data_IF_854719128910
#
_entry.id   IF_854719128910
#
_cell.length_a   1.000
_cell.length_b   1.000
_cell.length_c   1.000
_cell.angle_alpha   90.00
_cell.angle_beta   90.00
_cell.angle_gamma   90.00
#
_symmetry.space_group_name_H-M   'P 1'
#
loop_
_entity.id
_entity.type
_entity.pdbx_description
1 polymer ?
#
# COMPACT_ATOMS: atom_id res chain seq x y z
N UNK A 1 -12.03 -10.78 2.52
CA UNK A 1 -12.21 -9.20 2.85
C UNK A 1 -12.65 -8.73 3.79
N UNK A 2 -12.53 -7.52 4.06
CA UNK A 2 -13.05 -6.86 5.15
C UNK A 2 -14.52 -6.08 4.93
N UNK A 3 -15.53 -6.76 5.50
CA UNK A 3 -17.03 -6.64 5.26
C UNK A 3 -17.30 -4.93 4.99
N UNK A 4 -16.48 -4.00 5.72
CA UNK A 4 -17.04 -2.98 5.77
C UNK A 4 -16.27 -2.17 4.50
N UNK A 5 -15.22 -2.64 3.46
CA UNK A 5 -14.66 -1.97 2.47
C UNK A 5 -15.83 -2.43 1.82
N UNK A 6 -15.90 -1.28 0.61
CA UNK A 6 -16.66 -1.04 -0.46
C UNK A 6 -15.98 -1.71 -1.72
N UNK A 7 -15.14 -2.21 -1.87
CA UNK A 7 -14.47 -3.18 -3.30
C UNK A 7 -14.06 -4.19 -2.54
N UNK A 8 -14.45 -5.44 -2.95
CA UNK A 8 -14.15 -6.76 -3.19
C UNK A 8 -14.30 -6.56 -4.62
N UNK A 9 -12.60 -7.00 -4.92
CA UNK A 9 -12.04 -7.23 -5.82
C UNK A 9 -11.68 -9.18 -6.42
N UNK A 10 -12.46 -10.19 -5.23
CA UNK A 10 -12.57 -11.25 -5.37
C UNK A 10 -14.30 -11.22 -5.56
N UNK A 11 -14.95 -10.43 -6.01
CA UNK A 11 -16.15 -10.81 -6.93
C UNK A 11 -15.60 -10.44 -8.10
N UNK A 12 -15.13 -9.91 -8.46
CA UNK A 12 -14.74 -9.47 -10.44
C UNK A 12 -13.67 -10.51 -10.30
N UNK A 13 -12.87 -11.39 -9.76
CA UNK A 13 -12.05 -12.24 -9.94
C UNK A 13 -13.04 -13.68 -9.86
N UNK A 14 -13.90 -13.83 -9.56
CA UNK A 14 -15.16 -14.88 -9.16
C UNK A 14 -15.78 -15.01 -10.81
N UNK A 15 -16.04 -13.66 -11.37
CA UNK A 15 -16.75 -13.51 -12.25
C UNK A 15 -16.26 -13.78 -13.76
N UNK A 16 -15.14 -13.57 -13.72
CA UNK A 16 -13.63 -13.81 -14.43
C UNK A 16 -13.53 -15.55 -14.59
N UNK A 17 -13.25 -15.81 -13.44
CA UNK A 17 -13.50 -17.54 -13.45
C UNK A 17 -14.52 -18.53 -14.34
N UNK A 18 -15.34 -17.79 -13.52
CA UNK A 18 -17.03 -18.11 -14.37
C UNK A 18 -17.07 -17.90 -15.68
N UNK A 19 -16.25 -17.11 -16.99
CA UNK A 19 -16.69 -17.48 -18.00
C UNK A 19 -15.19 -17.72 -18.79
N UNK A 20 -14.45 -18.31 -17.91
CA UNK A 20 -13.23 -19.63 -18.47
C UNK A 20 -13.43 -20.59 -18.80
N UNK A 21 -13.00 -21.56 -19.91
CA UNK A 21 -12.96 -22.68 -20.40
C UNK A 21 -13.13 -24.06 -18.43
N UNK A 22 -13.92 -24.94 -19.07
CA UNK A 22 -13.61 -25.49 -17.38
C UNK A 22 -12.07 -26.05 -16.93
N UNK A 23 -11.68 -26.69 -18.34
CA UNK A 23 -10.01 -27.31 -18.02
C UNK A 23 -9.15 -25.92 -17.86
N UNK A 24 -9.29 -24.73 -18.00
CA UNK A 24 -8.47 -23.59 -17.40
C UNK A 24 -9.40 -23.30 -16.10
N UNK A 25 -10.19 -23.12 -15.55
CA UNK A 25 -10.90 -22.80 -14.29
C UNK A 25 -10.63 -23.38 -13.25
N UNK A 26 -10.56 -25.15 -13.62
CA UNK A 26 -9.96 -26.25 -12.47
C UNK A 26 -8.26 -25.32 -12.06
N UNK A 27 -7.35 -24.99 -12.71
CA UNK A 27 -6.25 -24.70 -12.42
C UNK A 27 -5.97 -23.35 -11.62
N UNK A 28 -7.50 -22.27 -10.99
CA UNK A 28 -7.63 -21.00 -10.84
C UNK A 28 -8.01 -21.31 -9.51
N UNK A 29 -7.83 -20.28 -8.44
CA UNK A 29 -7.94 -20.33 -6.65
C UNK A 29 -8.13 -19.05 -7.08
N UNK A 30 -9.70 -18.50 -6.41
CA UNK A 30 -9.79 -17.21 -6.21
C UNK A 30 -9.44 -17.05 -4.08
N UNK A 31 -8.52 -16.32 -3.52
CA UNK A 31 -8.49 -16.14 -2.60
C UNK A 31 -9.23 -14.81 -1.98
N UNK A 32 -10.50 -15.20 -1.43
CA UNK A 32 -11.25 -14.30 -0.82
C UNK A 32 -11.23 -14.07 0.18
N UNK A 33 -9.93 -14.01 1.11
CA UNK A 33 -9.45 -13.76 2.49
C UNK A 33 -9.28 -12.30 2.86
N UNK A 34 -8.75 -11.76 4.00
CA UNK A 34 -8.44 -10.50 4.31
C UNK A 34 -6.94 -11.07 4.67
N UNK A 35 -6.05 -10.38 4.28
CA UNK A 35 -4.62 -10.27 3.82
C UNK A 35 -4.18 -9.01 4.68
N UNK A 36 -3.28 -8.88 5.93
CA UNK A 36 -2.40 -7.62 6.27
C UNK A 36 -1.46 -7.59 5.14
N UNK A 37 -0.70 -6.66 5.15
CA UNK A 37 0.21 -6.18 3.90
C UNK A 37 1.49 -7.34 4.38
N UNK A 38 2.13 -7.77 5.76
CA UNK A 38 2.76 -8.92 6.07
C UNK A 38 2.00 -10.10 5.09
N UNK A 39 1.33 -10.60 5.45
CA UNK A 39 0.72 -11.85 5.14
C UNK A 39 0.83 -12.09 3.76
N UNK A 40 0.70 -10.75 2.99
CA UNK A 40 0.40 -10.75 1.44
C UNK A 40 1.63 -11.26 0.73
N UNK A 41 2.79 -10.23 1.75
CA UNK A 41 3.90 -10.45 1.28
C UNK A 41 4.61 -11.75 1.04
N UNK A 42 4.44 -12.36 2.60
CA UNK A 42 5.02 -13.60 3.08
C UNK A 42 3.95 -14.99 1.95
N UNK A 43 2.93 -14.18 1.18
CA UNK A 43 2.48 -15.53 0.16
C UNK A 43 3.09 -15.16 -1.26
N UNK A 44 3.17 -13.51 -1.61
CA UNK A 44 3.59 -14.04 -2.99
C UNK A 44 5.20 -13.99 -3.18
N UNK A 45 6.07 -14.48 -2.04
CA UNK A 45 6.89 -14.61 -1.80
C UNK A 45 7.44 -16.30 -2.37
N UNK A 46 6.58 -16.65 -2.72
CA UNK A 46 6.83 -18.60 -2.93
C UNK A 46 5.49 -18.27 -4.47
N UNK A 47 5.71 -17.27 -5.24
CA UNK A 47 4.87 -17.35 -6.74
C UNK A 47 6.23 -17.19 -7.54
N UNK A 48 6.37 -17.64 -8.57
CA UNK A 48 7.02 -17.82 -9.76
C UNK A 48 7.13 -15.96 -10.27
N UNK A 49 5.54 -15.22 -10.14
CA UNK A 49 5.84 -14.07 -10.72
C UNK A 49 4.88 -13.67 -10.41
N UNK A 50 4.28 -12.46 -10.37
CA UNK A 50 2.61 -11.49 -9.78
C UNK A 50 1.90 -10.91 -11.13
N UNK A 51 1.53 -10.81 -11.78
CA UNK A 51 0.47 -9.62 -12.60
C UNK A 51 -0.27 -8.79 -11.68
N UNK A 52 0.01 -8.02 -11.56
CA UNK A 52 -0.17 -6.83 -10.92
C UNK A 52 -0.88 -5.53 -11.90
N UNK A 53 -2.49 -5.40 -11.58
CA UNK A 53 -2.97 -4.39 -11.91
C UNK A 53 -3.32 -3.04 -10.68
N UNK A 54 -2.90 -3.30 -9.53
CA UNK A 54 -2.97 -2.27 -8.42
C UNK A 54 -1.36 -2.07 -7.89
N UNK A 55 -0.78 -1.26 -7.83
CA UNK A 55 0.36 -0.81 -7.60
C UNK A 55 1.26 -0.99 -6.16
N UNK A 56 0.27 -1.59 -5.64
CA UNK A 56 0.47 -2.03 -3.72
C UNK A 56 0.84 -3.39 -3.77
N UNK A 57 0.46 -4.23 -5.09
CA UNK A 57 0.50 -5.87 -5.41
C UNK A 57 2.03 -5.90 -6.14
N UNK A 58 2.37 -4.27 -6.70
CA UNK A 58 3.64 -4.49 -7.56
C UNK A 58 4.53 -4.08 -6.28
N UNK A 59 4.30 -3.01 -5.42
CA UNK A 59 5.53 -3.16 -4.50
C UNK A 59 5.50 -4.11 -3.43
N UNK A 60 4.32 -4.39 -3.00
CA UNK A 60 4.35 -5.81 -1.88
C UNK A 60 5.80 -7.01 -2.96
N UNK A 61 5.25 -7.25 -3.97
CA UNK A 61 6.10 -8.46 -4.57
C UNK A 61 7.43 -7.72 -4.93
N UNK A 62 7.72 -6.97 -5.16
CA UNK A 62 9.22 -6.48 -5.56
C UNK A 62 10.03 -6.55 -4.52
N UNK A 63 9.42 -6.10 -3.00
CA UNK A 63 9.70 -5.96 -1.86
C UNK A 63 10.13 -7.23 -1.09
N UNK A 64 9.74 -8.36 -1.67
CA UNK A 64 10.19 -10.14 -1.46
C UNK A 64 10.80 -10.92 -2.70
N UNK A 65 11.08 -9.91 -3.03
CA UNK A 65 11.52 -10.43 -4.94
C UNK A 65 11.01 -10.49 -5.70
N UNK A 66 9.76 -11.07 -5.53
CA UNK A 66 8.85 -11.61 -6.90
C UNK A 66 8.75 -10.80 -8.02
N UNK A 67 9.08 -11.12 -9.21
CA UNK A 67 9.26 -10.59 -10.36
C UNK A 67 7.79 -9.83 -10.56
N UNK A 68 7.68 -8.77 -11.19
CA UNK A 68 6.01 -8.57 -11.17
C UNK A 68 5.59 -7.99 -13.12
N UNK A 69 5.14 -8.60 -13.28
CA UNK A 69 4.32 -8.44 -15.20
C UNK A 69 3.29 -7.36 -14.47
N UNK A 70 3.68 -5.45 -15.00
CA UNK A 70 2.57 -4.88 -14.21
C UNK A 70 1.93 -4.21 -15.61
N UNK A 71 0.28 -4.28 -15.05
CA UNK A 71 -0.67 -3.29 -16.06
C UNK A 71 -1.18 -2.24 -15.21
N UNK A 72 -0.72 -1.34 -15.79
CA UNK A 72 -0.84 0.11 -15.62
C UNK A 72 -2.54 1.20 -15.76
N UNK A 73 -3.09 0.89 -15.18
CA UNK A 73 -4.34 2.04 -15.19
C UNK A 73 -3.75 3.49 -14.68
N UNK A 74 -2.97 3.95 -13.85
CA UNK A 74 -2.64 4.53 -13.21
C UNK A 74 -1.53 5.55 -13.58
N UNK A 75 -0.86 6.66 -13.67
CA UNK A 75 0.38 6.96 -14.16
C UNK A 75 1.24 6.59 -13.11
N UNK A 76 1.40 6.64 -11.97
CA UNK A 76 2.20 5.91 -10.50
C UNK A 76 2.70 4.44 -11.30
N UNK A 77 1.76 3.83 -11.47
CA UNK A 77 2.37 2.39 -12.16
C UNK A 77 3.33 2.43 -13.00
N UNK A 78 3.15 3.07 -13.73
CA UNK A 78 3.88 3.38 -15.09
C UNK A 78 5.47 3.88 -14.76
N UNK A 79 5.68 5.32 -13.84
CA UNK A 79 6.50 5.19 -12.95
C UNK A 79 7.30 4.11 -12.27
N UNK A 80 7.18 3.34 -11.48
CA UNK A 80 7.29 1.94 -10.82
C UNK A 80 8.08 1.36 -11.80
N UNK A 81 7.38 0.96 -13.04
CA UNK A 81 7.70 -0.20 -13.75
C UNK A 81 9.05 0.69 -14.54
N UNK A 82 8.76 1.83 -14.84
CA UNK A 82 10.46 2.70 -15.71
C UNK A 82 11.39 2.52 -14.52
N UNK A 83 11.53 2.95 -13.41
CA UNK A 83 12.31 2.79 -12.05
C UNK A 83 12.74 1.61 -12.01
N UNK A 84 11.62 0.07 -11.69
CA UNK A 84 12.53 -0.98 -11.98
C UNK A 84 12.56 -1.54 -12.94
N UNK A 85 12.74 -0.98 -13.70
CA UNK A 85 13.68 -1.89 -15.12
C UNK A 85 12.69 -2.84 -16.15
N UNK A 86 11.47 -2.46 -15.36
CA UNK A 86 10.19 -3.60 -16.59
C UNK A 86 9.33 -2.62 -16.99
N UNK A 87 9.56 -1.47 -17.85
CA UNK A 87 8.42 -0.68 -18.40
C UNK A 87 8.80 -1.24 -19.59
N UNK A 88 9.14 -2.16 -20.04
CA UNK A 88 9.16 -2.88 -21.84
C UNK A 88 8.22 -3.89 -21.83
N UNK A 89 7.67 -3.93 -20.53
CA UNK A 89 6.50 -5.14 -20.13
C UNK A 89 5.38 -4.99 -19.85
N UNK A 90 5.33 -3.55 -19.68
CA UNK A 90 4.30 -2.54 -19.01
C UNK A 90 2.90 -3.01 -20.17
N UNK A 91 1.66 -3.10 -19.59
CA UNK A 91 0.77 -3.04 -20.61
C UNK A 91 -0.04 -1.79 -19.66
N UNK A 92 -0.62 -1.43 -20.85
CA UNK A 92 -1.55 0.20 -20.37
C UNK A 92 -3.42 -0.56 -20.47
N UNK A 93 -4.18 -0.59 -19.47
CA UNK A 93 -4.85 -1.14 -19.07
C UNK A 93 -6.33 -0.27 -20.32
N UNK A 94 -6.24 0.76 -21.35
CA UNK A 94 -7.03 1.41 -21.63
C UNK A 94 -6.58 0.93 -23.04
N UNK A 95 -5.53 -0.05 -23.59
CA UNK A 95 -5.33 -0.02 -25.08
C UNK A 95 -4.96 -1.71 -25.09
N UNK A 96 -4.31 -2.03 -24.10
CA UNK A 96 -3.90 -3.65 -23.94
C UNK A 96 -4.96 -4.45 -24.71
N UNK A 97 -3.93 -5.13 -25.98
CA UNK A 97 -4.52 -6.38 -26.79
C UNK A 97 -4.56 -7.71 -26.51
N UNK A 98 -5.17 -8.76 -26.21
CA UNK A 98 -5.04 -10.18 -25.99
C UNK A 98 -3.45 -10.34 -27.13
N UNK A 99 -3.24 -10.10 -27.89
CA UNK A 99 -1.78 -10.57 -28.80
C UNK A 99 -1.05 -9.70 -27.67
N UNK A 100 -0.67 -8.38 -27.83
CA UNK A 100 0.04 -7.57 -27.24
C UNK A 100 0.64 -8.34 -25.59
N UNK A 101 -0.79 -8.55 -24.79
CA UNK A 101 -0.63 -9.09 -23.28
C UNK A 101 0.03 -10.43 -23.17
N UNK A 102 -0.11 -11.81 -24.75
CA UNK A 102 0.17 -12.97 -24.78
C UNK A 102 2.09 -12.65 -24.90
N UNK A 103 2.20 -11.64 -25.97
CA UNK A 103 3.44 -11.52 -25.79
C UNK A 103 4.11 -10.95 -25.02
N UNK A 104 4.14 -10.00 -24.44
CA UNK A 104 4.45 -9.77 -23.17
C UNK A 104 5.09 -10.94 -22.31
N UNK A 105 3.60 -11.27 -22.09
CA UNK A 105 3.91 -12.46 -20.58
C UNK A 105 4.57 -13.77 -21.40
N UNK A 106 4.86 -13.95 -22.53
CA UNK A 106 5.63 -14.93 -23.29
C UNK A 106 6.97 -14.47 -23.25
N UNK A 107 7.28 -13.35 -22.99
CA UNK A 107 8.72 -12.53 -23.14
C UNK A 107 9.02 -12.72 -21.33
N UNK A 108 8.57 -12.20 -20.39
CA UNK A 108 8.47 -12.43 -19.14
C UNK A 108 8.39 -13.66 -18.45
N UNK A 109 7.83 -14.44 -18.76
CA UNK A 109 8.07 -15.96 -18.95
C UNK A 109 9.26 -16.64 -19.01
N UNK A 110 9.47 -16.26 -20.21
CA UNK A 110 10.82 -16.72 -20.73
C UNK A 110 11.82 -16.42 -20.18
N UNK A 111 12.01 -15.26 -19.73
CA UNK A 111 13.01 -14.45 -19.09
C UNK A 111 13.05 -14.22 -17.55
N UNK A 112 12.41 -14.74 -16.68
CA UNK A 112 12.08 -14.13 -15.43
C UNK A 112 13.17 -13.96 -14.55
N UNK A 113 14.72 -14.95 -14.50
CA UNK A 113 15.82 -14.69 -14.14
C UNK A 113 16.32 -13.15 -14.46
N UNK A 114 15.87 -12.81 -15.24
CA UNK A 114 16.80 -11.53 -16.03
C UNK A 114 15.87 -10.46 -15.37
N UNK A 115 14.65 -10.55 -15.40
CA UNK A 115 13.65 -9.80 -14.96
C UNK A 115 13.31 -9.15 -13.26
N UNK A 116 13.90 -10.37 -12.62
CA UNK A 116 14.10 -10.76 -11.38
C UNK A 116 14.93 -10.63 -11.02
N UNK A 117 16.24 -10.39 -11.41
CA UNK A 117 17.59 -9.56 -11.32
C UNK A 117 17.58 -7.98 -11.46
N UNK A 118 16.98 -7.85 -12.74
CA UNK A 118 16.71 -6.45 -12.90
C UNK A 118 16.31 -5.41 -11.72
N UNK A 119 14.68 -6.00 -11.37
CA UNK A 119 13.78 -5.30 -10.27
C UNK A 119 14.46 -4.96 -9.04
N UNK A 120 14.92 -6.58 -8.43
CA UNK A 120 15.81 -6.94 -7.51
C UNK A 120 16.86 -5.53 -7.20
N UNK A 121 17.88 -5.71 -8.23
CA UNK A 121 18.89 -4.15 -8.41
C UNK A 121 18.17 -2.89 -8.27
N UNK A 122 17.31 -2.69 -8.87
CA UNK A 122 16.89 -1.00 -9.01
C UNK A 122 15.68 -0.86 -7.73
N UNK A 123 15.09 -2.16 -6.75
CA UNK A 123 14.34 -2.37 -5.80
C UNK A 123 16.19 -2.00 -4.97
N UNK A 124 16.77 -2.33 -4.54
CA UNK A 124 17.84 -2.32 -3.52
C UNK A 124 18.13 -0.71 -3.61
N UNK A 125 18.62 -0.26 -5.29
CA UNK A 125 18.34 0.85 -5.37
C UNK A 125 17.39 2.47 -4.94
N UNK A 126 16.69 1.99 -4.99
CA UNK A 126 15.40 2.87 -4.55
C UNK A 126 15.11 2.75 -3.02
N UNK A 127 15.67 1.89 -2.54
CA UNK A 127 16.00 1.68 -0.93
C UNK A 127 16.98 2.15 -0.40
N UNK A 128 17.92 2.44 -1.34
CA UNK A 128 19.00 2.85 -0.73
C UNK A 128 18.78 4.47 -0.95
N UNK A 129 18.21 4.80 -1.99
CA UNK A 129 17.52 6.40 -2.28
C UNK A 129 16.61 7.03 -0.78
N UNK A 130 15.87 5.91 -0.85
CA UNK A 130 15.23 6.46 0.01
C UNK A 130 15.27 6.72 1.90
N UNK A 131 16.14 5.45 1.93
CA UNK A 131 17.38 5.88 3.49
C UNK A 131 17.92 6.67 3.11
N UNK A 132 18.27 7.43 2.59
CA UNK A 132 18.93 8.43 2.19
C UNK A 132 18.53 9.76 3.13
N UNK A 133 17.33 10.08 2.93
CA UNK A 133 16.48 11.21 3.32
C UNK A 133 16.62 10.96 5.26
N UNK A 134 16.97 10.03 6.11
CA UNK A 134 16.93 9.89 6.83
C UNK A 134 18.09 10.77 7.73
N UNK A 135 19.01 10.81 6.80
CA UNK A 135 20.25 11.71 7.44
C UNK A 135 19.91 13.07 7.68
N UNK A 136 18.73 13.58 6.71
CA UNK A 136 18.33 14.64 6.89
C UNK A 136 17.54 15.28 8.08
N UNK A 137 16.51 13.75 8.41
CA UNK A 137 15.85 13.82 9.58
C UNK A 137 16.56 13.61 10.75
N UNK A 138 17.84 12.79 10.59
CA UNK A 138 18.94 12.51 11.87
C UNK A 138 18.98 13.61 12.91
N UNK A 139 19.24 15.35 12.37
CA UNK A 139 19.48 16.10 13.63
C UNK A 139 18.33 16.39 14.22
N UNK A 140 17.18 16.30 13.59
CA UNK A 140 15.32 16.93 13.92
C UNK A 140 15.68 15.99 15.18
N UNK A 141 15.68 14.47 15.15
CA UNK A 141 15.04 13.57 16.12
C UNK A 141 16.08 13.76 17.30
N UNK A 142 17.21 13.82 17.05
CA UNK A 142 18.65 14.10 17.88
C UNK A 142 17.63 15.30 18.77
N UNK A 143 17.79 16.47 17.85
CA UNK A 143 17.75 17.84 19.01
C UNK A 143 15.64 17.80 19.31
N UNK A 144 14.99 16.76 19.11
CA UNK A 144 13.72 16.27 20.47
C UNK A 144 14.16 15.51 21.46
N UNK A 145 14.94 14.70 20.73
CA UNK A 145 15.25 13.96 22.62
C UNK A 145 15.73 15.23 23.42
N UNK A 146 16.54 15.49 22.85
CA UNK A 146 17.49 16.78 23.52
C UNK A 146 16.30 17.53 24.59
N UNK A 147 15.48 17.83 23.97
CA UNK A 147 14.76 19.34 24.12
C UNK A 147 13.21 18.78 25.45
N UNK A 148 12.84 17.08 25.13
CA UNK A 148 12.11 16.11 25.68
C UNK A 148 12.70 15.92 27.24
N UNK A 149 13.78 16.18 27.09
CA UNK A 149 14.81 15.36 28.03
C UNK A 149 14.68 16.81 28.87
N UNK A 150 15.02 18.02 28.42
CA UNK A 150 15.07 19.09 29.50
C UNK A 150 13.40 19.84 29.88
N UNK A 151 12.61 19.48 29.28
CA UNK A 151 11.57 19.86 29.49
C UNK A 151 10.59 18.75 30.63
N UNK A 152 11.15 17.86 30.85
CA UNK A 152 11.14 17.33 31.82
C UNK A 152 11.97 17.11 33.38
N UNK A 153 13.24 17.69 32.95
CA UNK A 153 13.56 18.18 34.03
C UNK A 153 13.08 19.59 34.56
N UNK A 154 12.45 20.46 33.89
CA UNK A 154 11.58 21.82 34.18
C UNK A 154 10.06 21.75 34.69
N UNK A 155 9.23 20.25 34.22
CA UNK A 155 8.12 20.23 34.77
C UNK A 155 8.23 19.68 36.19
N UNK A 156 9.00 19.00 36.66
CA UNK A 156 9.24 18.29 37.84
C UNK A 156 8.87 18.96 39.47
N UNK A 157 9.05 20.08 39.20
CA UNK A 157 8.99 21.13 40.68
C UNK A 157 7.79 21.65 40.82
N UNK A 158 6.47 22.15 39.54
CA UNK A 158 5.71 22.87 39.82
C UNK A 158 4.31 21.39 40.21
N UNK A 159 4.39 20.28 39.74
CA UNK A 159 3.37 19.68 40.28
C UNK A 159 3.00 18.38 41.37
N UNK A 160 3.67 18.68 42.45
CA UNK A 160 4.30 18.26 43.29
C UNK A 160 3.29 18.77 44.68
N UNK A 161 2.78 20.20 44.52
CA UNK A 161 2.11 20.69 44.87
C UNK A 161 0.72 21.82 44.86
N UNK A 162 0.11 20.49 44.09
CA UNK A 162 -1.36 20.12 43.79
C UNK A 162 -2.38 19.41 44.66
N UNK A 163 -1.93 18.82 45.19
CA UNK A 163 -2.45 17.78 45.65
C UNK A 163 -2.41 17.46 46.70
N UNK A 164 -3.92 18.87 47.24
CA UNK A 164 -4.36 19.02 48.98
C UNK A 164 -5.00 20.45 48.60
N UNK A 165 -6.32 19.77 48.50
CA UNK A 165 -7.55 20.90 48.41
C UNK A 165 -8.46 21.06 47.02
N UNK A 166 -9.60 20.08 46.70
CA UNK A 166 -10.62 20.54 47.02
C UNK A 166 -11.74 19.34 46.69
N UNK A 167 -12.64 19.85 47.57
CA UNK A 167 -14.10 18.65 48.07
C UNK A 167 -15.38 19.37 46.77
N UNK A 168 -15.73 18.21 46.06
CA UNK A 168 -17.45 17.89 45.81
C UNK A 168 -17.57 19.08 44.94
N UNK A 169 -18.32 19.09 43.81
CA UNK A 169 -19.91 18.89 43.79
C UNK A 169 -19.82 18.24 42.17
N UNK A 170 -20.72 17.14 41.82
CA UNK A 170 -21.44 16.35 40.57
C UNK A 170 -22.60 17.24 40.44
N UNK A 171 -22.87 17.65 39.64
CA UNK A 171 -23.63 18.20 38.72
C UNK A 171 -23.20 18.28 37.24
N UNK A 172 -24.30 16.92 36.39
CA UNK A 172 -24.14 16.65 35.07
C UNK A 172 -25.30 17.78 34.17
N UNK A 173 -25.01 17.78 32.99
CA UNK A 173 -25.91 17.45 31.67
C UNK A 173 -25.10 17.82 30.43
N UNK A 174 -25.40 17.67 28.85
CA UNK A 174 -24.37 17.32 27.82
C UNK A 174 -25.62 18.80 27.31
N UNK A 175 -24.48 19.28 26.04
CA UNK A 175 -24.93 20.25 25.05
C UNK A 175 -24.60 19.37 23.86
N UNK A 176 -25.20 18.76 23.03
CA UNK A 176 -26.27 19.17 22.09
C UNK A 176 -25.38 19.65 20.84
N UNK A 177 -25.49 18.64 19.73
CA UNK A 177 -25.76 19.20 18.26
C UNK A 177 -25.59 20.61 17.57
N UNK A 178 -24.62 20.30 16.63
CA UNK A 178 -24.63 21.28 15.51
C UNK A 178 -25.84 21.18 14.21
N UNK A 179 -26.51 21.71 14.46
CA UNK A 179 -27.65 21.77 13.09
C UNK A 179 -26.94 22.21 11.85
N UNK A 180 -27.12 21.65 10.32
CA UNK A 180 -27.36 22.58 9.35
C UNK A 180 -28.36 23.50 8.78
N UNK A 181 -27.67 24.31 8.15
CA UNK A 181 -28.77 25.12 7.26
C UNK A 181 -28.20 24.88 6.15
N UNK A 182 -29.37 25.22 5.43
CA UNK A 182 -29.45 24.82 3.87
C UNK A 182 -29.56 26.28 3.65
N UNK A 183 -29.77 27.24 2.27
CA UNK A 183 -30.14 28.41 2.07
C UNK A 183 -30.36 27.74 0.54
N UNK A 184 -31.85 27.17 -0.07
CA UNK A 184 -31.89 27.56 -1.49
C UNK A 184 -32.61 29.03 -1.47
N UNK A 185 -32.90 29.65 -2.75
CA UNK A 185 -32.96 29.60 -4.29
C UNK A 185 -33.11 30.89 -4.70
N UNK A 186 -33.12 30.28 -6.35
CA UNK A 186 -33.81 31.08 -7.23
C UNK A 186 -32.70 32.33 -7.90
N UNK A 187 -32.20 32.15 -9.85
CA UNK A 187 -33.50 32.24 -10.64
C UNK A 187 -32.91 31.62 -11.30
#
# INVERSE_FOLDING_TARGET
GVPEYAHDDSKTARAIVAELDPEIAKHVSVDASFHTPDQLMALVKGFDFVVATRMHMMIMSLCVGTPVLPIAYEFKTKEVAKRVGVADLLLDIDTVTPQEAAEKLGRFAGNLDQYRRTSLQAVLEEHASAMSATDLLKPLVRGASADVARDVGKGGGKHAARLGKDQHQDEGKPVIEAKRQGHGEKV
#
